data_IF_383835913296
#
_entry.id   IF_383835913296
#
_cell.length_a   1.000
_cell.length_b   1.000
_cell.length_c   1.000
_cell.angle_alpha   90.00
_cell.angle_beta   90.00
_cell.angle_gamma   90.00
#
_symmetry.space_group_name_H-M   'P 1'
#
loop_
_entity.id
_entity.type
_entity.pdbx_description
1 polymer ?
#
# COMPACT_ATOMS: atom_id res chain seq x y z
N UNK A 1 47.07 19.90 -19.90
CA UNK A 1 45.35 19.81 -19.58
C UNK A 1 45.42 18.56 -18.66
N UNK A 2 45.03 18.64 -17.18
CA UNK A 2 45.01 17.43 -16.36
C UNK A 2 43.25 17.56 -16.70
N UNK A 3 42.78 16.36 -16.85
CA UNK A 3 41.18 16.48 -16.74
C UNK A 3 41.33 16.00 -15.51
N UNK A 4 40.32 17.22 -14.59
CA UNK A 4 39.69 16.82 -13.60
C UNK A 4 38.38 16.03 -13.88
N UNK A 5 38.94 14.91 -13.01
CA UNK A 5 38.25 13.68 -12.48
C UNK A 5 37.10 14.59 -11.44
N UNK A 6 36.15 15.21 -12.05
CA UNK A 6 34.91 15.62 -11.11
C UNK A 6 34.84 14.07 -10.77
N UNK A 7 34.89 13.98 -8.88
CA UNK A 7 34.43 12.38 -8.43
C UNK A 7 32.25 13.05 -8.61
N UNK A 8 32.17 11.90 -9.69
CA UNK A 8 30.60 11.95 -10.15
C UNK A 8 30.01 11.35 -8.81
N UNK A 9 28.37 12.39 -8.88
CA UNK A 9 27.84 12.76 -7.97
C UNK A 9 27.12 10.89 -8.03
N UNK A 10 27.49 9.74 -8.17
CA UNK A 10 26.90 8.53 -7.40
C UNK A 10 27.12 8.71 -5.99
N UNK A 11 26.81 9.49 -5.38
CA UNK A 11 25.86 9.41 -4.17
C UNK A 11 24.95 8.38 -3.83
N UNK A 12 25.32 6.98 -3.78
CA UNK A 12 24.14 6.01 -4.43
C UNK A 12 23.23 6.33 -2.63
N UNK A 13 22.20 6.40 -3.62
CA UNK A 13 20.89 6.96 -2.66
C UNK A 13 20.50 6.12 -1.34
N UNK A 14 21.19 4.78 -1.64
CA UNK A 14 20.75 3.79 -0.47
C UNK A 14 21.47 3.61 0.13
N UNK A 15 22.80 4.03 0.24
CA UNK A 15 23.37 4.20 1.68
C UNK A 15 22.75 4.49 3.31
N UNK A 16 22.03 5.28 2.86
CA UNK A 16 20.98 5.61 4.64
C UNK A 16 19.98 4.51 4.26
N UNK A 17 19.25 4.07 3.13
CA UNK A 17 18.72 2.51 3.86
C UNK A 17 18.90 1.44 3.85
N UNK A 18 20.46 1.50 3.88
CA UNK A 18 21.16 -0.15 4.23
C UNK A 18 21.10 0.01 5.74
N UNK A 19 20.95 1.15 6.22
CA UNK A 19 21.44 1.03 7.57
C UNK A 19 20.25 0.10 8.81
N UNK A 20 19.27 0.12 8.31
CA UNK A 20 18.07 -0.45 8.80
C UNK A 20 17.85 -1.57 8.45
N UNK A 21 18.43 -2.97 8.64
CA UNK A 21 18.45 -4.20 8.36
C UNK A 21 17.20 -5.00 8.50
N UNK A 22 16.45 -4.09 9.79
CA UNK A 22 14.73 -4.49 9.88
C UNK A 22 13.92 -4.61 8.89
N UNK A 23 14.72 -3.75 7.98
CA UNK A 23 13.40 -3.17 6.84
C UNK A 23 13.12 -4.24 5.73
N UNK A 24 13.96 -5.10 5.40
CA UNK A 24 13.57 -5.84 3.88
C UNK A 24 12.96 -6.87 4.16
N UNK A 25 12.47 -6.95 5.23
CA UNK A 25 11.15 -8.02 5.67
C UNK A 25 9.90 -7.23 6.03
N UNK A 26 10.08 -5.92 5.75
CA UNK A 26 8.85 -5.07 6.21
C UNK A 26 7.58 -5.32 5.32
N UNK A 27 7.85 -5.76 4.24
CA UNK A 27 6.79 -5.83 3.07
C UNK A 27 6.28 -7.05 3.10
N UNK A 28 7.15 -8.41 3.87
CA UNK A 28 6.73 -9.45 3.99
C UNK A 28 4.95 -9.47 4.74
N UNK A 29 4.99 -9.01 6.09
CA UNK A 29 3.86 -9.25 6.79
C UNK A 29 2.68 -8.68 5.98
N UNK A 30 2.93 -7.21 5.33
CA UNK A 30 1.36 -6.86 4.25
C UNK A 30 1.94 -7.66 3.16
N UNK A 31 2.17 -8.41 2.90
CA UNK A 31 1.86 -9.21 1.46
C UNK A 31 1.51 -10.34 1.97
N UNK A 32 1.58 -11.01 3.18
CA UNK A 32 0.59 -11.88 3.87
C UNK A 32 -0.62 -11.65 3.96
N UNK A 33 -1.11 -10.36 4.56
CA UNK A 33 -2.21 -9.44 4.80
C UNK A 33 -2.82 -9.47 3.60
N UNK A 34 -2.28 -9.32 2.27
CA UNK A 34 -2.44 -8.91 0.59
C UNK A 34 -3.13 -10.55 0.91
N UNK A 35 -2.31 -11.79 0.75
CA UNK A 35 -3.12 -12.97 0.58
C UNK A 35 -4.00 -13.35 1.37
N UNK A 36 -4.14 -13.12 2.49
CA UNK A 36 -5.61 -13.62 2.94
C UNK A 36 -6.64 -12.24 2.69
N UNK A 37 -6.31 -11.19 2.66
CA UNK A 37 -7.81 -10.24 1.57
C UNK A 37 -8.02 -11.00 0.39
N UNK A 38 -6.98 -11.75 -0.55
CA UNK A 38 -7.64 -12.72 -1.61
C UNK A 38 -8.24 -13.65 -1.20
N UNK A 39 -8.46 -14.16 -0.15
CA UNK A 39 -8.98 -15.30 0.27
C UNK A 39 -10.27 -14.84 0.67
N UNK A 40 -10.52 -13.69 1.97
CA UNK A 40 -11.76 -12.96 1.91
C UNK A 40 -12.10 -12.67 0.77
N UNK A 41 -11.25 -11.88 -0.11
CA UNK A 41 -12.53 -11.41 -1.21
C UNK A 41 -13.29 -12.59 -2.00
N UNK A 42 -12.82 -13.63 -2.38
CA UNK A 42 -12.59 -14.94 -2.98
C UNK A 42 -13.96 -15.32 -2.42
N UNK A 43 -14.04 -15.03 -1.44
CA UNK A 43 -14.82 -15.98 -0.20
C UNK A 43 -15.89 -15.73 0.00
N UNK A 44 -16.10 -13.91 -0.32
CA UNK A 44 -17.12 -13.15 0.19
C UNK A 44 -17.95 -13.56 -1.57
N UNK A 45 -16.90 -13.22 -2.57
CA UNK A 45 -17.37 -13.33 -3.76
C UNK A 45 -18.53 -14.79 -4.25
N UNK A 46 -17.74 -15.66 -3.92
CA UNK A 46 -18.47 -17.17 -3.78
C UNK A 46 -19.27 -17.06 -2.91
N UNK A 47 -19.99 -17.17 -1.71
CA UNK A 47 -20.75 -16.73 -0.68
C UNK A 47 -22.12 -16.22 -1.40
N UNK A 48 -21.68 -15.12 -1.89
CA UNK A 48 -22.53 -14.24 -2.49
C UNK A 48 -23.62 -14.53 -4.21
N UNK A 49 -22.55 -15.38 -4.73
CA UNK A 49 -22.83 -16.09 -5.94
C UNK A 49 -23.80 -17.09 -5.88
N UNK A 50 -23.50 -18.05 -4.63
CA UNK A 50 -24.49 -19.18 -4.36
C UNK A 50 -25.39 -18.71 -3.34
N UNK A 51 -25.39 -17.74 -2.31
CA UNK A 51 -26.37 -17.26 -1.91
C UNK A 51 -27.48 -16.63 -3.03
N UNK A 52 -27.47 -16.10 -4.01
CA UNK A 52 -27.71 -15.78 -4.81
C UNK A 52 -28.56 -16.30 -5.28
N UNK A 53 -27.83 -17.59 -6.23
CA UNK A 53 -28.74 -18.75 -6.64
C UNK A 53 -29.76 -19.67 -5.43
N UNK A 54 -29.28 -19.60 -4.15
CA UNK A 54 -30.54 -20.47 -3.45
C UNK A 54 -31.03 -19.78 -2.66
N UNK A 55 -31.17 -18.16 -3.39
CA UNK A 55 -32.25 -16.97 -2.52
C UNK A 55 -33.92 -17.47 -3.02
N UNK A 56 -34.73 -17.78 -2.62
CA UNK A 56 -36.42 -18.61 -2.91
C UNK A 56 -36.95 -17.16 -2.89
N UNK A 57 -36.95 -15.96 -2.30
CA UNK A 57 -37.82 -14.68 -2.11
C UNK A 57 -37.07 -13.86 -2.92
N UNK A 58 -38.21 -12.65 -3.45
CA UNK A 58 -37.18 -11.80 -3.76
C UNK A 58 -37.25 -10.70 -2.58
N UNK A 59 -37.82 -10.90 -1.85
CA UNK A 59 -36.83 -9.78 -0.50
C UNK A 59 -35.13 -10.48 0.10
N UNK A 60 -34.63 -11.80 -0.25
CA UNK A 60 -33.76 -12.00 0.02
C UNK A 60 -32.50 -11.47 -0.77
N UNK A 61 -32.16 -9.97 -0.23
CA UNK A 61 -30.85 -9.68 -1.08
C UNK A 61 -29.65 -10.36 -0.92
N UNK A 62 -28.94 -10.59 -2.06
CA UNK A 62 -27.24 -10.92 -1.76
C UNK A 62 -26.61 -10.00 -1.36
N UNK A 63 -25.50 -10.23 -0.67
CA UNK A 63 -24.80 -9.28 -0.25
C UNK A 63 -24.04 -8.40 -1.64
N UNK A 64 -23.43 -9.05 -2.17
CA UNK A 64 -23.02 -8.80 -3.88
C UNK A 64 -23.67 -9.04 -4.81
N UNK A 65 -24.60 -8.17 -6.13
CA UNK A 65 -25.13 -8.45 -6.70
C UNK A 65 -24.72 -8.54 -8.05
N UNK A 66 -24.60 -10.12 -8.15
CA UNK A 66 -23.78 -10.47 -9.52
C UNK A 66 -24.35 -10.07 -10.56
N UNK A 67 -25.61 -10.54 -10.79
CA UNK A 67 -26.54 -10.58 -11.67
C UNK A 67 -26.55 -8.78 -12.06
N UNK A 68 -26.86 -8.00 -11.38
CA UNK A 68 -26.91 -6.66 -11.78
C UNK A 68 -25.85 -6.15 -11.83
N UNK A 69 -24.58 -6.45 -11.56
CA UNK A 69 -23.10 -5.90 -11.78
C UNK A 69 -23.00 -6.33 -13.07
N UNK A 70 -23.05 -7.94 -13.42
CA UNK A 70 -22.96 -8.25 -14.93
C UNK A 70 -23.37 -7.64 -16.30
N UNK A 71 -25.49 -6.99 -15.47
CA UNK A 71 -26.08 -6.55 -16.51
C UNK A 71 -26.20 -5.11 -16.67
N UNK A 72 -26.25 -4.36 -15.83
CA UNK A 72 -26.40 -3.36 -15.32
C UNK A 72 -25.14 -2.47 -15.25
N UNK A 73 -24.15 -2.60 -15.24
CA UNK A 73 -23.06 -1.93 -15.23
C UNK A 73 -22.61 -1.44 -14.17
N UNK A 74 -23.47 -2.14 -12.71
CA UNK A 74 -23.39 -1.16 -11.57
C UNK A 74 -21.81 -1.76 -10.97
N UNK A 75 -20.65 -1.45 -11.07
CA UNK A 75 -19.46 -1.53 -11.03
C UNK A 75 -18.68 -1.30 -9.68
N UNK A 76 -19.59 -0.58 -8.81
CA UNK A 76 -19.56 0.43 -7.60
C UNK A 76 -18.77 -0.96 -6.73
N UNK A 77 -19.86 -1.85 -6.31
CA UNK A 77 -19.28 -2.67 -5.42
C UNK A 77 -17.92 -3.51 -5.88
N UNK A 78 -18.12 -4.48 -6.96
CA UNK A 78 -16.73 -5.16 -7.13
C UNK A 78 -15.45 -3.56 -7.26
N UNK A 79 -15.97 -2.40 -7.73
CA UNK A 79 -14.48 -1.67 -7.95
C UNK A 79 -14.04 -1.31 -6.20
N UNK A 80 -14.93 -1.53 -5.45
CA UNK A 80 -14.66 -1.25 -3.85
C UNK A 80 -14.22 -2.74 -3.15
N UNK A 81 -14.55 -3.89 -3.99
CA UNK A 81 -14.06 -5.15 -3.13
C UNK A 81 -12.74 -5.37 -3.86
N UNK A 82 -11.95 -5.37 -5.20
CA UNK A 82 -10.83 -5.77 -6.06
C UNK A 82 -10.47 -4.98 -6.08
N UNK A 83 -10.12 -3.63 -6.01
CA UNK A 83 -9.05 -2.53 -6.40
C UNK A 83 -8.01 -2.38 -5.47
N UNK A 84 -8.39 -2.40 -4.06
CA UNK A 84 -7.29 -2.36 -2.83
C UNK A 84 -6.36 -3.06 -3.06
N UNK A 85 -7.10 -4.22 -2.89
CA UNK A 85 -6.22 -5.77 -3.19
C UNK A 85 -5.38 -5.97 -5.01
N UNK A 86 -5.89 -5.48 -5.93
CA UNK A 86 -5.32 -5.76 -7.31
C UNK A 86 -4.44 -4.59 -7.19
N UNK A 87 -4.23 -3.47 -6.62
CA UNK A 87 -3.25 -2.65 -6.26
C UNK A 87 -2.29 -2.97 -5.71
N UNK A 88 -2.87 -3.73 -4.58
CA UNK A 88 -1.55 -3.98 -3.56
C UNK A 88 -1.05 -5.12 -3.86
N UNK A 89 -1.53 -6.35 -4.91
CA UNK A 89 -0.71 -7.52 -5.44
C UNK A 89 0.34 -6.60 -6.60
N UNK A 90 0.07 -5.41 -7.18
CA UNK A 90 1.27 -5.12 -7.88
C UNK A 90 2.36 -4.53 -7.53
N UNK A 91 2.15 -3.82 -6.67
CA UNK A 91 2.57 -3.23 -5.99
C UNK A 91 4.01 -3.20 -5.20
N UNK A 92 3.19 -4.40 -4.14
CA UNK A 92 4.34 -5.06 -3.34
C UNK A 92 5.60 -5.91 -4.33
N UNK A 93 5.19 -6.57 -4.95
CA UNK A 93 6.51 -7.08 -5.85
C UNK A 93 7.22 -6.20 -6.01
N UNK A 94 6.63 -5.65 -7.05
CA UNK A 94 7.35 -4.00 -7.39
C UNK A 94 8.21 -3.07 -6.56
N UNK A 95 7.56 -3.00 -5.53
CA UNK A 95 8.55 -2.51 -4.14
C UNK A 95 9.58 -2.82 -3.81
N UNK A 96 9.23 -4.30 -3.73
CA UNK A 96 10.22 -5.49 -3.38
C UNK A 96 11.26 -5.92 -4.15
N UNK A 97 11.29 -5.63 -5.44
CA UNK A 97 12.40 -5.81 -6.23
C UNK A 97 13.06 -4.13 -6.07
N UNK A 98 12.28 -3.17 -6.29
CA UNK A 98 13.47 -2.01 -6.33
C UNK A 98 14.16 -1.55 -4.98
N UNK A 99 13.13 -2.12 -4.27
CA UNK A 99 14.08 -2.41 -2.52
C UNK A 99 15.61 -3.26 -2.56
N UNK A 100 15.30 -4.86 -2.97
CA UNK A 100 16.54 -5.51 -3.32
C UNK A 100 17.41 -5.30 -3.89
N UNK A 101 16.91 -4.23 -5.01
CA UNK A 101 17.99 -3.70 -5.86
C UNK A 101 18.84 -2.64 -4.99
N UNK A 102 18.64 -1.97 -4.54
CA UNK A 102 18.35 -0.44 -3.76
C UNK A 102 18.63 0.59 -4.82
N UNK A 103 17.25 0.79 -5.42
CA UNK A 103 17.09 1.73 -6.63
C UNK A 103 15.93 2.22 -5.63
N UNK A 104 15.48 2.07 -4.58
CA UNK A 104 14.27 2.77 -4.33
C UNK A 104 14.28 3.97 -3.97
N UNK A 105 14.45 5.26 -4.74
CA UNK A 105 14.40 6.48 -3.85
C UNK A 105 13.74 6.74 -2.56
N UNK A 106 14.60 7.21 -1.73
CA UNK A 106 13.29 7.76 -0.16
C UNK A 106 12.11 8.60 -0.21
N UNK A 107 12.51 9.47 -1.38
CA UNK A 107 10.98 10.43 -1.40
C UNK A 107 9.74 9.28 -1.68
N UNK A 108 10.06 8.91 -3.12
CA UNK A 108 9.09 7.72 -3.76
C UNK A 108 8.77 6.84 -2.72
N UNK A 109 9.49 6.00 -1.93
CA UNK A 109 9.02 5.46 -0.30
C UNK A 109 8.14 6.59 -0.04
N UNK A 110 8.61 7.76 0.79
CA UNK A 110 7.28 8.12 1.20
C UNK A 110 5.97 8.36 0.67
N UNK A 111 6.11 8.96 -0.18
CA UNK A 111 4.62 9.46 -1.07
C UNK A 111 3.98 8.24 -1.55
N UNK A 112 4.85 6.72 -1.52
CA UNK A 112 3.79 5.85 -1.62
C UNK A 112 3.12 5.07 -0.46
N UNK A 113 4.15 5.09 1.01
CA UNK A 113 3.60 4.62 1.64
C UNK A 113 1.89 5.67 2.69
N UNK A 114 2.43 7.04 2.29
CA UNK A 114 1.26 7.90 2.42
C UNK A 114 0.16 7.81 1.71
N UNK A 115 0.43 7.42 -0.11
CA UNK A 115 -0.83 6.73 -0.70
C UNK A 115 -1.70 5.90 -0.54
N UNK A 116 -0.20 4.82 -0.02
CA UNK A 116 -1.43 3.41 0.18
C UNK A 116 -2.25 3.13 1.51
N UNK A 117 -1.63 4.16 2.87
CA UNK A 117 -2.12 4.08 3.86
C UNK A 117 -3.32 4.83 3.90
N UNK A 118 -3.63 5.89 2.97
CA UNK A 118 -4.58 6.98 2.60
C UNK A 118 -5.51 5.86 2.05
N UNK A 119 -5.26 5.10 1.01
CA UNK A 119 -6.22 4.11 0.40
C UNK A 119 -6.74 3.38 0.97
N UNK A 120 -5.85 2.45 2.21
CA UNK A 120 -6.67 1.45 3.09
C UNK A 120 -7.47 2.02 4.41
N UNK A 121 -7.02 3.31 4.47
CA UNK A 121 -7.62 3.99 5.44
C UNK A 121 -9.22 4.04 5.18
N UNK A 122 -9.15 4.58 3.77
CA UNK A 122 -10.38 4.97 3.33
C UNK A 122 -11.17 4.11 2.64
N UNK A 123 -10.93 2.96 2.26
CA UNK A 123 -11.68 1.63 1.99
C UNK A 123 -12.13 0.86 3.04
N UNK A 124 -11.28 1.20 4.75
CA UNK A 124 -11.85 0.43 5.54
C UNK A 124 -12.88 0.88 6.32
N UNK A 125 -12.74 2.32 6.14
CA UNK A 125 -13.59 3.50 6.94
C UNK A 125 -14.87 3.99 6.31
N UNK A 126 -14.78 4.14 4.53
CA UNK A 126 -15.88 4.01 4.14
C UNK A 126 -16.51 3.03 3.67
N UNK A 127 -16.46 1.69 3.59
CA UNK A 127 -16.90 0.81 3.34
C UNK A 127 -18.06 0.60 4.75
N UNK A 128 -17.87 0.35 5.96
CA UNK A 128 -18.40 0.24 6.87
C UNK A 128 -19.43 1.54 7.45
N UNK A 129 -18.98 2.49 7.13
CA UNK A 129 -19.81 3.36 6.72
C UNK A 129 -21.27 3.68 5.35
N UNK A 130 -20.99 3.09 4.88
CA UNK A 130 -22.04 2.56 3.25
C UNK A 130 -22.78 1.56 3.89
N UNK A 131 -22.09 0.23 4.55
CA UNK A 131 -22.78 -0.49 5.20
C UNK A 131 -23.84 -0.17 6.05
N UNK A 132 -23.32 0.57 7.15
CA UNK A 132 -24.15 1.27 8.18
C UNK A 132 -25.33 2.17 7.58
N UNK A 133 -24.99 2.69 6.55
CA UNK A 133 -26.50 3.73 5.69
C UNK A 133 -27.54 2.59 5.00
N UNK A 134 -26.99 1.64 4.58
CA UNK A 134 -27.51 0.34 4.65
C UNK A 134 -28.72 0.07 5.20
N UNK A 135 -30.02 -0.20 5.22
CA UNK A 135 -30.65 -0.51 6.23
C UNK A 135 -30.83 -1.88 6.26
N UNK A 136 -29.69 -3.00 6.11
CA UNK A 136 -30.20 -4.01 5.33
C UNK A 136 -29.89 -4.86 6.15
N UNK A 137 -30.33 -6.39 6.41
CA UNK A 137 -29.39 -7.27 7.27
C UNK A 137 -28.72 -8.70 6.64
N UNK A 138 -27.54 -8.79 6.59
CA UNK A 138 -27.19 -9.43 6.04
C UNK A 138 -26.86 -10.71 6.91
N UNK A 139 -26.65 -12.10 6.22
CA UNK A 139 -26.08 -12.91 6.94
C UNK A 139 -25.14 -13.03 7.52
N UNK A 140 -25.00 -13.76 8.93
CA UNK A 140 -24.43 -13.28 9.99
C UNK A 140 -22.51 -14.09 9.38
N UNK A 141 -22.55 -15.24 8.50
CA UNK A 141 -21.90 -15.81 7.51
C UNK A 141 -20.96 -14.72 7.08
N UNK A 142 -21.59 -13.44 6.28
CA UNK A 142 -21.36 -12.50 5.21
C UNK A 142 -20.55 -11.32 6.00
N UNK A 143 -21.35 -11.15 7.23
CA UNK A 143 -20.82 -9.79 8.52
C UNK A 143 -19.41 -10.18 8.73
N UNK A 144 -19.31 -11.49 9.12
CA UNK A 144 -18.23 -12.32 9.25
C UNK A 144 -16.85 -11.77 8.63
N UNK A 145 -17.29 -12.12 7.34
CA UNK A 145 -16.25 -12.08 6.10
C UNK A 145 -15.84 -10.75 6.17
N UNK A 146 -17.02 -9.85 5.75
CA UNK A 146 -17.09 -8.57 6.28
C UNK A 146 -16.35 -7.80 7.15
N UNK A 147 -16.13 -7.98 8.12
CA UNK A 147 -15.23 -7.15 9.19
C UNK A 147 -13.93 -7.83 9.37
N UNK A 148 -13.51 -9.41 9.34
CA UNK A 148 -12.34 -9.90 8.95
C UNK A 148 -11.59 -9.28 7.58
N UNK A 149 -11.93 -8.58 6.80
CA UNK A 149 -11.35 -7.78 5.68
C UNK A 149 -11.41 -6.08 5.78
N UNK A 150 -12.45 -5.88 7.28
CA UNK A 150 -11.89 -4.56 7.56
C UNK A 150 -11.18 -4.22 8.43
N UNK A 151 -10.81 -5.45 9.48
CA UNK A 151 -9.78 -5.39 10.15
C UNK A 151 -8.30 -5.53 9.55
N UNK A 152 -8.13 -6.44 8.92
CA UNK A 152 -7.31 -7.37 7.57
C UNK A 152 -6.68 -5.36 7.04
N UNK A 153 -7.79 -4.37 6.56
CA UNK A 153 -7.70 -3.18 6.27
C UNK A 153 -7.02 -2.47 6.94
N UNK A 154 -7.34 -2.22 8.44
CA UNK A 154 -6.89 -1.98 9.57
C UNK A 154 -5.42 -2.24 10.08
N UNK A 155 -4.96 -3.71 9.98
CA UNK A 155 -3.74 -3.62 10.09
C UNK A 155 -2.63 -3.21 8.92
N UNK A 156 -2.74 -3.41 7.83
CA UNK A 156 -2.49 -2.83 6.63
C UNK A 156 -2.21 -1.33 6.89
N UNK A 157 -3.03 -0.26 7.01
CA UNK A 157 -3.12 0.81 7.47
C UNK A 157 -1.90 1.41 8.24
N UNK A 158 -1.80 0.62 9.89
CA UNK A 158 -1.26 0.53 10.55
C UNK A 158 0.36 -0.07 10.15
N UNK A 159 0.56 -0.76 9.37
CA UNK A 159 1.86 -1.23 8.80
C UNK A 159 2.39 -0.34 7.71
N UNK A 160 1.59 0.56 7.17
CA UNK A 160 1.87 1.38 5.92
C UNK A 160 2.23 2.89 7.11
N UNK A 161 1.51 3.15 7.90
CA UNK A 161 1.61 4.28 9.26
C UNK A 161 3.41 4.07 9.31
N UNK A 162 3.82 2.76 10.15
CA UNK A 162 4.97 2.29 10.29
C UNK A 162 6.47 2.64 9.25
N UNK A 163 5.90 2.48 8.24
CA UNK A 163 6.39 2.06 6.73
C UNK A 163 6.62 3.90 6.61
N UNK A 164 5.65 4.63 6.81
CA UNK A 164 5.47 6.16 6.67
C UNK A 164 6.98 6.89 7.68
N UNK A 165 6.73 6.47 8.93
CA UNK A 165 7.72 7.04 9.91
C UNK A 165 9.26 6.62 9.55
N UNK A 166 9.60 5.59 9.37
CA UNK A 166 10.38 4.83 8.56
C UNK A 166 11.11 5.57 7.37
N UNK A 167 10.12 6.00 6.64
CA UNK A 167 10.46 6.67 5.09
C UNK A 167 10.84 8.00 5.46
N UNK A 168 10.15 9.06 6.37
CA UNK A 168 10.39 9.99 6.92
C UNK A 168 12.20 10.29 7.44
N UNK A 169 12.19 9.26 8.53
CA UNK A 169 13.75 9.10 8.70
C UNK A 169 14.93 8.82 7.67
N UNK A 170 14.15 8.15 6.66
CA UNK A 170 14.85 7.39 5.72
C UNK A 170 15.27 9.00 4.70
N UNK A 171 14.29 9.96 4.23
CA UNK A 171 14.39 11.04 3.52
C UNK A 171 15.12 12.46 4.29
N UNK A 172 14.80 12.14 6.08
CA UNK A 172 15.81 12.99 6.36
C UNK A 172 17.03 12.78 6.52
N UNK A 173 17.49 11.69 6.66
CA UNK A 173 19.04 11.27 6.59
C UNK A 173 19.78 11.59 5.18
N UNK A 174 18.69 11.12 4.35
CA UNK A 174 19.21 11.78 3.09
C UNK A 174 19.54 13.20 2.89
N UNK A 175 18.63 14.14 3.28
CA UNK A 175 18.60 15.83 3.03
C UNK A 175 19.88 15.84 3.90
N UNK A 176 20.02 15.60 4.73
CA UNK A 176 21.04 15.80 5.80
C UNK A 176 22.86 15.17 5.41
N UNK A 177 22.86 14.27 4.51
CA UNK A 177 23.91 13.53 3.97
C UNK A 177 24.15 14.70 2.69
N UNK A 178 23.30 14.92 1.34
CA UNK A 178 23.23 16.08 0.72
C UNK A 178 24.02 17.45 1.31
N UNK A 179 23.22 17.99 2.34
CA UNK A 179 24.37 19.48 3.30
C UNK A 179 25.96 19.27 3.68
N UNK A 180 25.73 17.93 4.11
CA UNK A 180 27.39 17.98 4.26
C UNK A 180 28.21 17.41 3.28
N UNK A 181 27.74 17.41 2.70
CA UNK A 181 28.71 17.36 0.71
C UNK A 181 28.64 18.16 0.54
N UNK A 182 27.75 19.38 0.34
CA UNK A 182 27.65 20.52 0.04
C UNK A 182 28.33 21.06 0.43
N UNK A 183 28.44 21.43 1.83
CA UNK A 183 29.58 21.97 2.67
C UNK A 183 30.86 21.52 2.26
N UNK A 184 31.03 20.01 2.20
CA UNK A 184 32.92 19.98 1.83
C UNK A 184 32.94 20.48 0.59
N UNK A 185 32.32 20.43 -0.16
CA UNK A 185 32.92 21.12 -1.77
C UNK A 185 33.37 22.34 -1.95
N UNK A 186 32.24 23.45 -0.67
CA UNK A 186 32.13 24.69 -0.96
C UNK A 186 33.54 24.91 -0.20
N UNK A 187 33.95 24.42 0.92
CA UNK A 187 35.24 24.42 1.61
C UNK A 187 36.46 23.96 0.71
N UNK A 188 36.46 23.09 -0.01
CA UNK A 188 37.26 22.75 -0.79
C UNK A 188 37.77 23.72 -1.93
N UNK A 189 36.72 24.24 -2.51
CA UNK A 189 36.86 25.39 -3.69
C UNK A 189 37.84 26.91 -3.16
N UNK A 190 37.22 27.13 -1.86
CA UNK A 190 38.20 27.78 -1.76
C UNK A 190 39.88 27.93 -1.03
N UNK A 191 39.86 26.48 -0.52
CA UNK A 191 41.60 26.44 -0.39
C UNK A 191 41.86 26.24 -1.85
N UNK A 192 41.04 25.98 -2.60
CA UNK A 192 41.70 25.69 -3.97
C UNK A 192 42.06 27.37 -4.62
N UNK A 193 41.60 28.30 -4.29
CA UNK A 193 41.48 29.80 -4.43
C UNK A 193 42.63 30.77 -3.88
N UNK A 194 43.22 30.00 -2.92
CA UNK A 194 43.86 30.95 -2.12
C UNK A 194 45.49 30.80 -2.49
#
# INVERSE_FOLDING_TARGET
MAAVKVPGSEQRPCRYLKALNIRKRFLLPIAALCALLWVFVIAASIFSAVYEKNASSHDDYPPIRWIHTLKDCDAGQIVWLFIPVAIETFHIPIQSWLYTRNMLHPITALVLSFCFMGLWLSFSVLAPLIDACVEQIFPDAWYGLFWARQVTGYLITLLYLAYFGFSCVAVHRWRCGRKAADGELSDGDIELKA
#
